data_IF_686372017719
#
_entry.id   IF_686372017719
#
_cell.length_a   1.000
_cell.length_b   1.000
_cell.length_c   1.000
_cell.angle_alpha   90.00
_cell.angle_beta   90.00
_cell.angle_gamma   90.00
#
_symmetry.space_group_name_H-M   'P 1'
#
loop_
_entity.id
_entity.type
_entity.pdbx_description
1 polymer ?
#
# COMPACT_ATOMS: atom_id res chain seq x y z
N UNK A 1 11.84 -28.39 35.10
CA UNK A 1 11.28 -27.79 34.12
C UNK A 1 12.60 -27.29 33.56
N UNK A 2 12.85 -28.51 32.08
CA UNK A 2 13.76 -27.62 31.14
C UNK A 2 13.29 -26.48 30.78
N UNK A 3 14.64 -25.30 30.99
CA UNK A 3 14.93 -24.43 29.86
C UNK A 3 15.11 -24.81 28.54
N UNK A 4 13.60 -24.37 28.17
CA UNK A 4 13.57 -24.52 26.69
C UNK A 4 14.27 -23.33 26.18
N UNK A 5 15.50 -23.45 25.31
CA UNK A 5 16.19 -22.56 24.66
C UNK A 5 15.52 -21.14 23.78
N UNK A 6 15.81 -20.05 23.80
CA UNK A 6 15.32 -19.25 23.29
C UNK A 6 15.07 -19.41 21.78
N UNK A 7 16.05 -20.12 21.28
CA UNK A 7 15.29 -20.19 19.76
C UNK A 7 14.11 -21.20 19.26
N UNK A 8 13.68 -22.22 20.60
CA UNK A 8 12.84 -23.11 20.29
C UNK A 8 11.31 -22.28 20.80
N UNK A 9 11.32 -21.13 21.83
CA UNK A 9 11.02 -20.06 21.90
C UNK A 9 10.22 -19.08 20.86
N UNK A 10 11.07 -18.97 20.10
CA UNK A 10 10.54 -17.57 19.00
C UNK A 10 9.87 -19.02 17.94
N UNK A 11 10.41 -20.44 17.44
CA UNK A 11 9.71 -20.89 16.50
C UNK A 11 8.41 -21.33 17.57
N UNK A 12 8.11 -21.42 18.32
CA UNK A 12 7.05 -21.75 19.49
C UNK A 12 5.56 -20.66 19.00
N UNK A 13 6.39 -19.25 18.70
CA UNK A 13 5.30 -18.21 18.13
C UNK A 13 4.55 -18.65 16.36
N UNK A 14 3.27 -19.10 16.86
CA UNK A 14 2.37 -19.16 15.56
C UNK A 14 2.42 -18.36 14.32
N UNK A 15 3.14 -18.19 13.10
CA UNK A 15 3.52 -18.00 12.05
C UNK A 15 4.96 -17.31 11.95
N UNK A 16 5.52 -17.91 13.07
CA UNK A 16 7.39 -17.38 12.85
C UNK A 16 7.98 -18.31 12.21
N UNK A 17 7.68 -19.45 12.33
CA UNK A 17 8.47 -20.24 10.89
C UNK A 17 8.71 -20.01 10.09
N UNK A 18 7.33 -20.19 9.41
CA UNK A 18 7.45 -19.07 8.30
C UNK A 18 7.90 -17.78 7.68
N UNK A 19 8.05 -16.96 8.57
CA UNK A 19 8.55 -15.74 8.64
C UNK A 19 9.96 -16.10 8.59
N UNK A 20 10.61 -16.90 9.42
CA UNK A 20 11.77 -17.18 9.58
C UNK A 20 12.84 -17.95 8.39
N UNK A 21 11.89 -18.52 7.59
CA UNK A 21 12.39 -19.48 6.35
C UNK A 21 12.37 -18.40 5.28
N UNK A 22 11.52 -17.67 5.17
CA UNK A 22 11.19 -16.40 4.63
C UNK A 22 12.56 -15.53 4.47
N UNK A 23 12.93 -15.26 5.83
CA UNK A 23 13.76 -14.13 5.87
C UNK A 23 15.46 -15.42 5.55
N UNK A 24 15.52 -16.34 6.16
CA UNK A 24 16.37 -17.16 5.59
C UNK A 24 17.07 -16.83 3.99
N UNK A 25 15.71 -17.30 3.00
CA UNK A 25 15.38 -17.79 1.72
C UNK A 25 16.28 -16.10 0.89
N UNK A 26 15.92 -14.92 1.66
CA UNK A 26 16.01 -13.57 1.46
C UNK A 26 17.29 -13.28 1.29
N UNK A 27 18.04 -14.07 2.51
CA UNK A 27 19.72 -13.97 2.85
C UNK A 27 20.03 -14.46 1.89
N UNK A 28 19.77 -16.02 1.41
CA UNK A 28 20.61 -16.94 0.85
C UNK A 28 20.28 -16.17 -0.48
N UNK A 29 19.60 -15.65 -0.99
CA UNK A 29 19.27 -14.85 -2.21
C UNK A 29 20.22 -13.59 -2.81
N UNK A 30 20.53 -13.10 -1.53
CA UNK A 30 21.23 -11.76 -1.43
C UNK A 30 22.36 -11.95 -1.63
N UNK A 31 22.87 -12.69 -0.21
CA UNK A 31 24.24 -13.35 -0.37
C UNK A 31 24.32 -13.90 -2.11
N UNK A 32 24.01 -15.04 -2.78
CA UNK A 32 24.00 -15.66 -3.95
C UNK A 32 24.48 -14.64 -4.89
N UNK A 33 23.32 -13.62 -5.00
CA UNK A 33 23.32 -12.44 -5.70
C UNK A 33 25.18 -11.38 -5.60
N UNK A 34 25.15 -11.31 -4.48
CA UNK A 34 26.15 -10.75 -4.28
C UNK A 34 27.67 -11.24 -4.80
N UNK A 35 27.59 -12.12 -4.28
CA UNK A 35 28.92 -13.38 -5.38
C UNK A 35 29.00 -13.25 -6.45
N UNK A 36 28.19 -13.09 -7.71
CA UNK A 36 28.06 -12.90 -8.78
C UNK A 36 28.24 -11.71 -9.08
N UNK A 37 28.08 -10.87 -8.33
CA UNK A 37 28.09 -8.85 -8.64
C UNK A 37 28.25 -7.87 -7.73
N UNK A 38 29.51 -8.23 -7.11
CA UNK A 38 29.34 -7.42 -5.38
C UNK A 38 29.05 -5.81 -5.66
N UNK A 39 28.51 -5.45 -6.87
CA UNK A 39 27.59 -4.36 -6.62
C UNK A 39 26.40 -4.02 -5.94
N UNK A 40 25.93 -5.44 -5.54
CA UNK A 40 24.80 -5.63 -4.63
C UNK A 40 25.08 -5.05 -3.04
N UNK A 41 26.02 -5.15 -2.80
CA UNK A 41 26.32 -4.69 -1.49
C UNK A 41 27.02 -3.43 -1.15
N UNK A 42 26.87 -2.77 -2.47
CA UNK A 42 26.86 -1.29 -2.40
C UNK A 42 26.00 -0.26 -1.68
N UNK A 43 26.71 0.62 -0.56
CA UNK A 43 25.54 1.52 0.16
C UNK A 43 24.41 2.10 -1.04
N UNK A 44 25.06 2.53 -2.15
CA UNK A 44 24.33 3.29 -3.04
C UNK A 44 23.17 2.20 -3.39
N UNK A 45 23.37 0.43 -3.72
CA UNK A 45 22.40 -0.20 -3.82
C UNK A 45 21.54 -0.91 -2.94
N UNK A 46 21.64 -0.89 -1.80
CA UNK A 46 21.04 -1.19 -0.42
C UNK A 46 20.33 -0.34 -0.57
N UNK A 47 20.44 1.27 -0.32
CA UNK A 47 19.42 2.60 -0.44
C UNK A 47 18.73 2.35 -1.54
N UNK A 48 19.14 2.36 -2.83
CA UNK A 48 17.77 1.54 -3.83
C UNK A 48 16.71 0.46 -3.36
N UNK A 49 17.43 -0.51 -2.93
CA UNK A 49 16.56 -1.63 -2.40
C UNK A 49 15.56 -1.31 -1.12
N UNK A 50 16.16 -0.48 -0.39
CA UNK A 50 15.40 -0.48 0.74
C UNK A 50 14.23 0.73 0.34
N UNK A 51 14.87 1.59 -0.95
CA UNK A 51 13.01 2.23 -1.58
C UNK A 51 12.70 1.72 -2.16
N UNK A 52 12.74 0.48 -2.89
CA UNK A 52 11.89 -0.34 -3.80
C UNK A 52 11.18 -1.05 -2.84
N UNK A 53 11.57 -1.39 -1.92
CA UNK A 53 10.98 -2.29 -1.01
C UNK A 53 9.81 -1.73 -0.27
N UNK A 54 9.70 -0.14 0.12
CA UNK A 54 9.20 0.71 0.44
C UNK A 54 7.59 0.77 -0.04
N UNK A 55 7.36 0.67 -1.08
CA UNK A 55 6.27 0.32 -1.85
C UNK A 55 5.28 -0.70 -1.60
N UNK A 56 6.06 -1.50 -1.72
CA UNK A 56 5.65 -3.27 -1.28
C UNK A 56 5.22 -3.12 0.23
N UNK A 57 6.16 -2.68 1.19
CA UNK A 57 5.70 -2.55 2.70
C UNK A 57 4.46 -1.79 2.78
N UNK A 58 4.18 -0.46 1.86
CA UNK A 58 2.64 -0.23 2.22
C UNK A 58 1.88 -0.84 1.92
N UNK A 59 1.75 -1.46 0.68
CA UNK A 59 0.92 -2.06 0.18
C UNK A 59 0.52 -3.37 1.02
N UNK A 60 1.88 -4.14 1.23
CA UNK A 60 1.57 -5.42 2.26
C UNK A 60 0.84 -5.18 3.63
N UNK A 61 1.06 -3.84 4.17
CA UNK A 61 0.10 -3.52 5.27
C UNK A 61 -1.52 -3.83 4.72
N UNK A 62 -2.14 -2.24 3.71
CA UNK A 62 -3.21 -2.47 3.06
C UNK A 62 -3.87 -3.88 3.23
N UNK A 63 -3.02 -4.69 2.43
CA UNK A 63 -3.93 -6.19 2.48
C UNK A 63 -3.77 -6.90 3.81
N UNK A 64 -3.30 -6.62 4.34
CA UNK A 64 -2.80 -7.33 5.51
C UNK A 64 -4.27 -7.04 6.47
N UNK A 65 -4.83 -6.05 6.49
CA UNK A 65 -5.77 -5.62 7.02
C UNK A 65 -7.21 -6.21 6.67
N UNK A 66 -7.41 -6.64 4.77
CA UNK A 66 -8.28 -7.13 4.73
C UNK A 66 -7.76 -8.78 4.63
N UNK A 67 -7.08 -9.36 4.69
CA UNK A 67 -6.60 -10.49 4.74
C UNK A 67 -7.06 -10.96 6.43
N UNK A 68 -6.87 -10.23 7.37
CA UNK A 68 -6.78 -10.61 8.74
C UNK A 68 -8.50 -10.69 8.66
N UNK A 69 -9.15 -10.03 7.78
CA UNK A 69 -10.34 -10.05 8.34
C UNK A 69 -11.66 -11.91 7.40
N UNK A 70 -10.26 -12.39 6.76
CA UNK A 70 -10.76 -13.05 5.94
C UNK A 70 -11.25 -13.15 4.15
N UNK A 71 -11.02 -11.71 3.94
CA UNK A 71 -11.60 -11.12 2.81
C UNK A 71 -10.38 -10.71 1.75
N UNK A 72 -10.15 -11.07 0.44
CA UNK A 72 -9.17 -10.46 -0.47
C UNK A 72 -9.34 -9.15 -1.20
N UNK A 73 -8.81 -8.09 -1.60
CA UNK A 73 -8.77 -6.72 -2.73
C UNK A 73 -7.62 -7.15 -3.64
N UNK A 74 -8.72 -7.63 -4.62
CA UNK A 74 -7.76 -7.33 -6.37
C UNK A 74 -7.91 -5.90 -6.44
N UNK A 75 -8.54 -5.28 -6.01
CA UNK A 75 -8.39 -3.74 -6.35
C UNK A 75 -7.13 -2.97 -6.15
N UNK A 76 -6.20 -3.29 -5.78
CA UNK A 76 -5.11 -2.45 -4.93
C UNK A 76 -4.17 -2.15 -6.17
N UNK A 77 -4.00 -3.02 -7.39
CA UNK A 77 -3.18 -2.38 -8.57
C UNK A 77 -3.31 -1.33 -9.01
N UNK A 78 -5.00 -1.54 -9.50
CA UNK A 78 -5.59 -0.31 -10.23
C UNK A 78 -6.21 0.70 -9.54
N UNK A 79 -6.10 0.81 -7.99
CA UNK A 79 -6.04 2.05 -7.27
C UNK A 79 -4.70 2.57 -7.16
N UNK A 80 -3.79 1.28 -7.13
CA UNK A 80 -2.54 2.29 -7.51
C UNK A 80 -1.81 3.30 -8.86
N UNK A 81 -2.54 2.56 -10.06
CA UNK A 81 -2.61 3.16 -11.43
C UNK A 81 -3.21 4.39 -11.20
N UNK A 82 -4.68 4.08 -11.03
CA UNK A 82 -5.78 5.01 -11.03
C UNK A 82 -5.24 6.48 -10.05
N UNK A 83 -4.55 5.98 -8.93
CA UNK A 83 -4.07 7.55 -8.11
C UNK A 83 -2.49 8.21 -8.78
N UNK A 84 -1.59 7.48 -9.66
CA UNK A 84 -1.11 7.73 -10.20
C UNK A 84 -1.29 8.70 -11.07
N UNK A 85 -2.40 8.36 -11.99
CA UNK A 85 -3.07 8.93 -13.11
C UNK A 85 -3.85 9.93 -12.65
N UNK A 86 -4.45 9.94 -12.20
CA UNK A 86 -5.29 11.39 -11.18
C UNK A 86 -4.41 12.47 -10.97
N UNK A 87 -3.60 11.81 -10.01
CA UNK A 87 -2.75 12.87 -9.36
C UNK A 87 -1.53 13.79 -10.52
N UNK A 88 -1.04 12.93 -11.50
CA UNK A 88 -0.16 13.48 -12.62
C UNK A 88 -1.27 14.60 -13.72
N UNK A 89 -1.99 13.93 -13.87
CA UNK A 89 -3.24 14.52 -14.69
C UNK A 89 -3.89 16.21 -14.06
N UNK A 90 -3.69 16.18 -12.73
CA UNK A 90 -4.08 16.85 -12.16
C UNK A 90 -3.26 18.25 -12.38
N UNK A 91 -1.91 17.70 -11.87
CA UNK A 91 -0.87 18.55 -12.34
C UNK A 91 -0.36 19.19 -13.51
N UNK A 92 -0.13 18.36 -14.43
CA UNK A 92 -0.09 18.95 -15.60
C UNK A 92 -1.22 19.65 -16.44
N UNK A 93 -2.24 19.47 -15.68
CA UNK A 93 -3.32 20.83 -16.18
C UNK A 93 -3.01 22.27 -14.93
N UNK A 94 -2.04 22.53 -14.66
CA UNK A 94 -1.63 23.28 -13.75
C UNK A 94 -2.35 23.51 -12.45
N UNK A 95 -3.07 22.34 -11.57
CA UNK A 95 -3.41 22.59 -10.53
C UNK A 95 -2.28 21.77 -9.56
N UNK A 96 -2.49 22.77 -8.46
CA UNK A 96 -1.66 22.89 -7.72
C UNK A 96 -1.57 21.51 -6.67
N UNK A 97 -0.14 20.98 -6.48
CA UNK A 97 0.37 19.48 -5.98
C UNK A 97 -0.85 19.06 -5.03
N UNK A 98 -0.96 19.89 -3.69
CA UNK A 98 -2.02 20.00 -2.76
C UNK A 98 -3.07 19.55 -2.69
N UNK A 99 -3.57 20.48 -3.85
CA UNK A 99 -5.09 20.01 -4.15
C UNK A 99 -5.47 18.91 -5.14
N UNK A 100 -4.54 18.50 -6.14
CA UNK A 100 -4.57 17.04 -6.42
C UNK A 100 -4.18 15.73 -5.87
N UNK A 101 -3.35 15.88 -4.57
CA UNK A 101 -3.27 15.11 -4.00
C UNK A 101 -4.61 14.82 -3.12
N UNK A 102 -5.14 15.97 -2.73
CA UNK A 102 -6.41 15.71 -2.22
C UNK A 102 -7.88 14.86 -2.68
N UNK A 103 -8.03 15.77 -3.82
CA UNK A 103 -8.81 14.92 -4.82
C UNK A 103 -8.36 13.89 -4.65
N UNK A 104 -7.47 13.24 -5.74
CA UNK A 104 -7.00 12.31 -5.58
C UNK A 104 -7.02 10.99 -4.75
N UNK A 105 -6.81 11.75 -3.40
CA UNK A 105 -7.05 10.72 -1.85
C UNK A 105 -8.75 10.32 -1.90
N UNK A 106 -9.92 11.62 -2.26
CA UNK A 106 -10.97 11.32 -2.13
C UNK A 106 -11.50 10.51 -3.54
N UNK A 107 -11.01 10.24 -4.42
CA UNK A 107 -11.21 9.43 -5.37
C UNK A 107 -10.90 8.39 -4.84
N UNK A 108 -9.91 7.79 -4.73
CA UNK A 108 -9.35 6.18 -3.79
C UNK A 108 -9.96 5.82 -2.64
N UNK A 109 -10.76 6.87 -1.90
CA UNK A 109 -11.41 6.32 -0.80
C UNK A 109 -12.75 6.03 -1.25
N UNK A 110 -13.17 6.68 -2.19
CA UNK A 110 -14.15 6.34 -2.91
C UNK A 110 -15.01 4.71 -3.44
N UNK A 111 -13.29 4.10 -3.79
CA UNK A 111 -13.37 2.79 -4.38
C UNK A 111 -12.91 1.94 -3.14
N UNK A 112 -12.39 2.34 -1.76
CA UNK A 112 -12.43 1.75 -0.56
C UNK A 112 -13.76 1.60 -0.23
N UNK A 113 -14.62 2.44 0.10
CA UNK A 113 -15.68 2.44 0.77
C UNK A 113 -16.95 1.20 -0.12
N UNK A 114 -16.91 1.60 -1.79
CA UNK A 114 -17.47 0.86 -2.21
C UNK A 114 -17.41 -0.64 -2.33
N UNK A 115 -16.03 -1.20 -2.12
CA UNK A 115 -15.31 -2.63 -1.68
C UNK A 115 -16.24 -2.44 -0.41
N UNK A 116 -15.97 -1.90 0.47
CA UNK A 116 -16.50 -2.20 2.05
C UNK A 116 -17.84 -2.43 1.92
N UNK A 117 -19.08 -1.65 1.72
CA UNK A 117 -20.54 -1.85 1.11
C UNK A 117 -20.62 -3.08 0.60
N UNK A 118 -20.18 -3.14 -0.86
CA UNK A 118 -20.18 -4.47 -1.69
C UNK A 118 -20.05 -5.82 -1.29
N UNK A 119 -18.71 -5.65 -0.17
CA UNK A 119 -18.37 -7.41 0.96
C UNK A 119 -18.78 -7.01 2.03
N UNK A 120 -19.02 -6.00 2.44
CA UNK A 120 -19.58 -5.87 4.25
C UNK A 120 -21.48 -5.58 4.30
N UNK A 121 -21.69 -5.10 3.49
CA UNK A 121 -22.83 -4.72 3.29
C UNK A 121 -24.01 -5.80 2.73
N UNK A 122 -23.50 -5.85 1.08
CA UNK A 122 -24.49 -6.55 0.46
C UNK A 122 -23.44 -8.11 0.18
N UNK A 123 -22.83 -8.25 1.01
CA UNK A 123 -22.20 -9.85 1.28
C UNK A 123 -21.97 -10.25 -0.22
N UNK A 124 -21.43 -9.35 -1.06
CA UNK A 124 -20.87 -10.19 -2.45
C UNK A 124 -19.62 -11.30 -2.12
N UNK A 125 -19.45 -11.94 -2.59
CA UNK A 125 -18.12 -12.64 -2.48
C UNK A 125 -16.79 -11.91 -2.58
N UNK A 126 -15.79 -11.47 -1.88
CA UNK A 126 -14.52 -10.13 -1.67
C UNK A 126 -13.99 -10.44 -2.99
N UNK A 127 -13.54 -11.58 -3.72
CA UNK A 127 -13.04 -11.71 -5.29
C UNK A 127 -13.82 -11.17 -6.10
N UNK A 128 -14.97 -11.34 -6.10
CA UNK A 128 -15.96 -10.65 -7.15
C UNK A 128 -16.30 -9.15 -7.24
N UNK A 129 -16.48 -8.94 -5.93
CA UNK A 129 -16.79 -7.42 -5.74
C UNK A 129 -15.04 -6.47 -6.45
N UNK A 130 -14.09 -6.88 -5.67
CA UNK A 130 -12.65 -6.62 -5.74
C UNK A 130 -12.25 -6.40 -7.13
N UNK A 131 -13.12 -7.22 -7.93
CA UNK A 131 -12.28 -7.61 -8.87
C UNK A 131 -13.08 -6.97 -10.38
N UNK A 132 -14.41 -6.66 -9.38
CA UNK A 132 -15.47 -5.67 -10.82
C UNK A 132 -14.68 -3.74 -10.20
N UNK A 133 -14.57 -3.67 -9.00
CA UNK A 133 -13.95 -2.08 -8.87
C UNK A 133 -12.67 -2.45 -9.24
N UNK A 134 -11.16 -3.02 -9.62
CA UNK A 134 -10.35 -3.34 -10.59
C UNK A 134 -10.64 -2.74 -11.33
N UNK A 135 -11.74 -3.06 -12.35
CA UNK A 135 -11.70 -2.64 -13.44
C UNK A 135 -12.41 -1.23 -13.90
N UNK A 136 -13.39 -0.93 -12.73
CA UNK A 136 -13.79 0.40 -12.86
C UNK A 136 -12.23 1.23 -12.53
N UNK A 137 -11.41 0.81 -11.60
CA UNK A 137 -10.63 1.87 -11.21
C UNK A 137 -9.41 1.89 -12.39
N UNK A 138 -9.27 0.75 -13.05
CA UNK A 138 -8.37 0.76 -14.28
C UNK A 138 -9.03 1.32 -15.49
N UNK A 139 -10.28 1.58 -15.49
CA UNK A 139 -10.73 2.24 -16.51
C UNK A 139 -10.99 3.53 -16.38
N UNK A 140 -11.47 3.96 -14.86
CA UNK A 140 -10.64 5.65 -14.23
C UNK A 140 -9.48 5.89 -14.70
N UNK A 141 -8.25 5.35 -14.58
CA UNK A 141 -7.12 5.77 -15.12
C UNK A 141 -6.65 5.75 -16.26
N UNK A 142 -7.21 4.68 -17.38
CA UNK A 142 -6.69 4.74 -18.89
C UNK A 142 -8.06 6.40 -18.97
N UNK A 143 -9.24 6.54 -18.57
CA UNK A 143 -10.18 7.46 -19.12
C UNK A 143 -9.57 9.00 -18.57
N UNK A 144 -8.87 9.45 -17.79
CA UNK A 144 -8.53 10.21 -17.05
C UNK A 144 -7.49 11.07 -17.70
N UNK A 145 -7.20 10.77 -18.54
CA UNK A 145 -5.66 11.46 -19.25
C UNK A 145 -6.06 11.25 -20.85
N UNK A 146 -7.14 10.83 -21.50
CA UNK A 146 -7.68 9.88 -23.04
C UNK A 146 -6.98 9.25 -23.49
N UNK A 147 -6.96 8.15 -22.42
CA UNK A 147 -5.90 6.60 -22.80
C UNK A 147 -4.84 6.87 -23.26
N UNK A 148 -3.62 7.81 -22.42
CA UNK A 148 -2.44 7.90 -22.83
C UNK A 148 -2.02 8.53 -21.45
N UNK A 149 -0.84 8.25 -21.24
CA UNK A 149 0.18 8.79 -20.24
C UNK A 149 -0.17 10.03 -20.17
N UNK A 150 0.70 10.48 -19.05
CA UNK A 150 0.61 12.19 -19.08
C UNK A 150 1.84 12.73 -19.52
N UNK A 151 1.65 14.44 -20.25
CA UNK A 151 3.09 14.69 -19.96
C UNK A 151 3.81 14.95 -18.93
N UNK A 152 5.20 15.35 -18.55
CA UNK A 152 5.97 15.65 -17.41
C UNK A 152 5.36 16.38 -16.16
N UNK A 153 4.77 16.92 -15.25
CA UNK A 153 3.93 17.17 -14.25
C UNK A 153 4.24 18.32 -14.09
N UNK A 154 5.90 18.57 -13.81
CA UNK A 154 6.92 19.81 -14.06
C UNK A 154 5.87 20.55 -15.46
N UNK A 155 5.35 20.65 -16.41
CA UNK A 155 5.02 21.09 -17.65
C UNK A 155 4.00 21.92 -17.64
N UNK A 156 2.62 21.55 -16.33
CA UNK A 156 1.39 21.81 -15.52
C UNK A 156 1.82 22.75 -14.64
N UNK A 157 2.47 22.37 -13.23
CA UNK A 157 2.75 23.22 -12.22
C UNK A 157 3.97 24.09 -12.39
N UNK A 158 5.01 23.85 -12.98
CA UNK A 158 6.13 24.62 -13.07
C UNK A 158 7.32 23.66 -12.40
N UNK A 159 8.67 23.84 -13.17
CA UNK A 159 9.78 22.81 -12.48
C UNK A 159 9.94 22.58 -10.96
N UNK A 160 9.95 23.61 -10.26
CA UNK A 160 9.71 23.88 -8.60
C UNK A 160 8.95 23.24 -8.28
N UNK A 161 7.69 23.35 -9.06
CA UNK A 161 6.85 22.43 -7.56
C UNK A 161 6.64 20.85 -8.35
N UNK A 162 7.03 20.66 -9.33
CA UNK A 162 7.21 19.20 -9.98
C UNK A 162 8.24 18.73 -9.35
N UNK A 163 9.75 18.90 -9.08
CA UNK A 163 10.52 18.89 -8.12
C UNK A 163 10.77 18.39 -7.21
N UNK A 164 9.57 19.91 -6.49
CA UNK A 164 9.20 19.03 -5.04
C UNK A 164 8.37 18.03 -4.46
N UNK A 165 7.58 17.75 -5.21
CA UNK A 165 6.83 16.54 -5.26
C UNK A 165 7.38 15.36 -5.28
N UNK A 166 8.20 15.47 -6.71
CA UNK A 166 9.40 14.03 -6.79
C UNK A 166 9.99 14.39 -5.44
N UNK A 167 10.96 14.83 -4.79
CA UNK A 167 11.35 14.68 -3.85
C UNK A 167 11.05 14.80 -2.57
N UNK A 168 9.75 14.54 -2.54
CA UNK A 168 8.79 14.63 -1.13
C UNK A 168 8.57 13.10 -1.50
N UNK A 169 8.02 12.92 -2.53
CA UNK A 169 7.96 11.14 -2.38
C UNK A 169 8.98 10.24 -3.40
N UNK A 170 9.90 10.48 -3.63
CA UNK A 170 11.03 9.26 -4.35
C UNK A 170 12.37 9.57 -4.40
N UNK A 171 12.91 11.01 -4.66
CA UNK A 171 14.28 11.62 -4.95
C UNK A 171 14.74 11.91 -3.52
N UNK A 172 14.23 12.60 -2.72
CA UNK A 172 14.55 13.28 -1.91
C UNK A 172 14.79 12.39 -0.65
N UNK A 173 15.92 12.80 0.25
CA UNK A 173 16.99 12.00 1.29
C UNK A 173 16.43 12.78 2.25
N UNK A 174 15.88 12.34 3.42
CA UNK A 174 16.13 12.80 4.84
C UNK A 174 17.18 11.94 5.69
N UNK A 175 17.94 12.26 6.84
CA UNK A 175 19.06 11.57 7.31
C UNK A 175 20.13 10.77 6.74
N UNK A 176 20.48 11.00 5.06
CA UNK A 176 20.48 9.88 4.22
C UNK A 176 19.80 9.03 3.29
N UNK A 177 18.92 8.86 3.82
CA UNK A 177 17.73 7.86 3.52
C UNK A 177 17.09 8.20 2.75
N UNK A 178 16.27 7.91 1.45
CA UNK A 178 15.25 7.92 1.12
C UNK A 178 13.74 8.31 1.40
N UNK A 179 13.12 9.61 1.44
CA UNK A 179 12.15 9.74 1.90
C UNK A 179 10.56 8.51 2.19
N UNK A 180 11.01 8.14 0.69
CA UNK A 180 9.64 7.24 0.54
C UNK A 180 9.70 5.97 1.34
N UNK A 181 11.10 5.79 2.25
CA UNK A 181 11.17 4.80 3.46
C UNK A 181 10.73 5.38 4.31
N UNK A 182 11.01 6.49 4.93
CA UNK A 182 10.19 7.49 6.09
C UNK A 182 9.01 7.50 5.89
N UNK A 183 8.40 7.42 4.53
CA UNK A 183 7.05 7.51 4.31
C UNK A 183 6.00 5.92 4.87
N UNK A 184 6.88 4.88 4.13
CA UNK A 184 6.83 3.68 4.98
C UNK A 184 6.90 3.18 6.19
N UNK A 185 7.53 3.50 7.07
CA UNK A 185 8.15 3.33 8.59
C UNK A 185 6.90 4.17 9.25
N UNK A 186 6.30 5.75 8.41
CA UNK A 186 5.71 6.20 9.35
C UNK A 186 4.16 5.55 9.03
N UNK A 187 3.79 5.28 8.15
CA UNK A 187 2.57 4.07 7.66
C UNK A 187 2.82 3.16 8.45
N UNK A 188 3.65 2.16 8.46
CA UNK A 188 3.61 1.19 9.52
C UNK A 188 3.54 1.20 10.34
N UNK A 189 3.93 2.14 11.51
CA UNK A 189 4.11 2.40 12.87
C UNK A 189 2.33 2.80 13.32
N UNK A 190 1.79 3.54 12.58
CA UNK A 190 0.84 4.24 12.64
C UNK A 190 -0.60 3.19 12.55
N UNK A 191 -0.26 2.50 11.40
CA UNK A 191 -1.15 1.20 11.20
C UNK A 191 -0.84 -0.13 12.26
N UNK A 192 0.44 -0.39 12.34
CA UNK A 192 0.82 -1.44 13.50
C UNK A 192 0.14 -0.89 14.67
N UNK A 193 0.19 0.63 15.49
CA UNK A 193 -0.41 0.66 16.33
C UNK A 193 -2.57 0.42 16.19
N UNK A 194 -2.74 1.05 15.17
CA UNK A 194 -4.03 0.46 15.12
C UNK A 194 -4.33 -0.53 15.35
N UNK A 195 -3.82 -1.56 14.24
CA UNK A 195 -4.30 -3.01 14.75
C UNK A 195 -3.65 -3.32 15.94
N UNK A 196 -2.67 -3.15 16.68
CA UNK A 196 -1.95 -3.95 18.12
C UNK A 196 -3.07 -3.45 19.09
N UNK A 197 -3.60 -1.89 18.88
CA UNK A 197 -3.79 -1.34 20.22
C UNK A 197 -4.76 -0.74 20.26
N UNK A 198 -5.80 -0.57 19.06
CA UNK A 198 -7.26 -0.33 19.22
C UNK A 198 -8.38 -0.72 19.24
N UNK A 199 -9.45 -0.55 19.45
CA UNK A 199 -10.61 -1.29 19.35
C UNK A 199 -10.82 -1.65 18.26
N UNK A 200 -10.47 -1.00 16.92
CA UNK A 200 -10.76 -1.23 16.02
C UNK A 200 -9.82 -2.40 15.17
N UNK A 201 -8.38 -2.62 15.74
CA UNK A 201 -7.48 -4.03 15.14
C UNK A 201 -8.16 -5.31 16.18
N UNK A 202 -8.81 -5.00 17.12
CA UNK A 202 -9.62 -6.19 18.21
C UNK A 202 -11.04 -6.66 17.48
N UNK A 203 -11.62 -5.61 16.96
CA UNK A 203 -12.98 -5.58 15.78
C UNK A 203 -12.28 -6.50 14.58
N UNK A 204 -11.39 -6.36 13.98
CA UNK A 204 -10.42 -6.81 12.69
C UNK A 204 -10.05 -8.44 13.47
N UNK A 205 -9.70 -8.75 14.24
CA UNK A 205 -9.02 -10.12 14.32
C UNK A 205 -10.46 -10.38 15.00
N UNK A 206 -11.42 -10.18 15.76
CA UNK A 206 -12.61 -10.82 16.16
C UNK A 206 -13.36 -11.05 14.79
N UNK A 207 -13.65 -10.77 13.80
CA UNK A 207 -14.40 -10.88 12.48
C UNK A 207 -13.42 -11.99 11.64
N UNK A 208 -12.31 -11.78 11.93
CA UNK A 208 -11.33 -12.62 10.80
C UNK A 208 -11.53 -13.73 11.54
N UNK A 209 -11.79 -14.16 13.02
CA UNK A 209 -12.02 -15.25 14.32
C UNK A 209 -13.17 -16.08 13.82
N UNK A 210 -14.18 -15.39 13.94
CA UNK A 210 -15.71 -15.23 13.62
C UNK A 210 -16.39 -14.75 13.61
N UNK A 211 -17.27 -14.44 12.10
CA UNK A 211 -17.90 -13.94 11.96
C UNK A 211 -19.24 -13.43 12.66
N UNK A 212 -19.86 -14.34 12.95
CA UNK A 212 -21.15 -14.53 13.73
C UNK A 212 -20.68 -14.10 15.01
N UNK A 213 -19.61 -14.98 15.72
CA UNK A 213 -19.32 -15.09 17.38
C UNK A 213 -19.22 -13.04 17.67
N UNK A 214 -18.54 -12.78 16.60
CA UNK A 214 -18.03 -11.08 16.86
C UNK A 214 -19.54 -10.25 16.05
N UNK A 215 -20.53 -10.70 15.55
CA UNK A 215 -21.93 -9.53 15.66
C UNK A 215 -22.53 -9.80 16.81
N UNK A 216 -22.01 -11.28 18.07
CA UNK A 216 -22.92 -11.33 18.64
C UNK A 216 -23.13 -10.43 19.76
N UNK A 217 -21.35 -10.42 20.06
CA UNK A 217 -20.42 -9.60 20.70
C UNK A 217 -20.74 -8.04 20.57
N UNK A 218 -21.77 -7.89 19.51
CA UNK A 218 -22.38 -6.26 19.54
C UNK A 218 -20.64 -5.91 18.00
N UNK A 219 -20.14 -6.13 17.79
CA UNK A 219 -19.16 -5.84 16.39
C UNK A 219 -19.78 -5.64 14.99
N UNK A 220 -19.90 -4.38 14.78
CA UNK A 220 -20.74 -4.16 13.43
C UNK A 220 -19.54 -4.62 12.34
N UNK A 221 -20.42 -5.47 11.62
CA UNK A 221 -19.28 -6.10 10.45
C UNK A 221 -18.96 -5.30 9.30
N UNK A 222 -20.08 -4.65 9.17
CA UNK A 222 -19.79 -4.00 7.80
C UNK A 222 -18.75 -2.41 8.06
N UNK A 223 -19.13 -1.72 9.30
CA UNK A 223 -17.95 -0.82 9.40
C UNK A 223 -16.75 -1.51 9.74
N UNK A 224 -16.39 -2.65 9.70
CA UNK A 224 -15.34 -3.23 10.46
C UNK A 224 -14.98 -3.31 9.08
N UNK A 225 -15.15 -4.03 8.11
CA UNK A 225 -15.18 -4.64 6.59
C UNK A 225 -14.64 -3.40 6.14
N UNK A 226 -15.71 -2.76 5.89
CA UNK A 226 -15.12 -0.81 5.11
C UNK A 226 -13.87 -0.40 5.99
N UNK A 227 -13.75 -0.20 6.81
CA UNK A 227 -12.54 0.07 7.29
C UNK A 227 -11.24 -0.54 6.57
N UNK A 228 -11.01 -1.72 6.67
CA UNK A 228 -10.35 -2.84 6.16
C UNK A 228 -10.03 -2.36 4.66
N UNK A 229 -11.04 -2.17 3.82
CA UNK A 229 -11.00 -1.88 3.06
C UNK A 229 -10.48 -0.08 2.46
N UNK A 230 -10.94 0.28 3.16
CA UNK A 230 -10.09 1.95 3.10
C UNK A 230 -8.61 2.24 3.77
N UNK A 231 -8.38 1.06 4.34
CA UNK A 231 -6.82 1.34 4.68
C UNK A 231 -6.11 0.59 3.54
N UNK A 232 -6.56 -0.63 2.52
CA UNK A 232 -6.10 -0.88 2.05
C UNK A 232 -6.22 0.09 0.51
N UNK A 233 -7.20 0.77 0.48
CA UNK A 233 -7.35 2.14 -0.77
C UNK A 233 -6.60 3.35 -0.28
N UNK A 234 -5.82 3.69 0.80
CA UNK A 234 -4.91 4.69 1.08
C UNK A 234 -3.74 4.05 1.35
N UNK A 235 -3.13 2.96 1.46
CA UNK A 235 -2.04 2.37 0.91
C UNK A 235 -1.98 2.48 -0.26
N UNK A 236 -3.11 2.06 -1.66
CA UNK A 236 -2.52 1.94 -2.73
C UNK A 236 -3.04 3.41 -3.07
N UNK A 237 -3.49 4.53 -2.71
CA UNK A 237 -3.50 5.88 -3.01
C UNK A 237 -2.02 6.39 -2.78
N UNK A 238 -1.10 6.05 -1.88
CA UNK A 238 -0.48 6.39 -1.07
C UNK A 238 1.42 5.85 -2.20
N UNK A 239 1.54 4.28 -2.80
CA UNK A 239 2.15 4.11 -3.74
C UNK A 239 1.81 4.48 -5.17
N UNK A 240 0.95 5.18 -5.18
CA UNK A 240 0.42 5.49 -7.02
C UNK A 240 1.01 6.88 -6.83
N UNK A 241 1.25 7.75 -5.58
CA UNK A 241 2.18 9.20 -5.16
C UNK A 241 3.37 9.12 -5.62
N UNK A 242 3.59 7.77 -4.68
CA UNK A 242 5.38 7.26 -5.04
C UNK A 242 5.35 6.95 -6.77
N UNK A 243 5.02 6.51 -7.47
CA UNK A 243 4.82 5.92 -8.68
C UNK A 243 5.02 7.00 -9.57
N UNK A 244 3.91 7.94 -9.61
CA UNK A 244 3.74 9.08 -10.01
C UNK A 244 5.40 10.27 -9.58
N UNK A 245 5.08 10.20 -8.35
CA UNK A 245 7.22 11.05 -7.94
C UNK A 245 8.04 10.31 -8.73
N UNK A 246 8.07 8.87 -8.73
CA UNK A 246 9.25 8.42 -9.53
C UNK A 246 9.30 9.00 -10.70
N UNK A 247 7.90 8.72 -11.54
CA UNK A 247 7.91 8.50 -12.83
C UNK A 247 7.81 9.68 -13.57
N UNK A 248 7.75 11.45 -12.63
CA UNK A 248 7.62 12.54 -13.00
C UNK A 248 6.72 12.62 -14.17
N UNK A 249 5.75 11.35 -13.96
CA UNK A 249 4.58 11.41 -14.92
C UNK A 249 3.88 10.50 -14.45
N UNK A 250 1.86 10.61 -15.22
CA UNK A 250 1.35 8.93 -14.97
C UNK A 250 1.10 8.49 -15.66
N UNK A 251 1.42 7.06 -15.31
CA UNK A 251 1.67 6.54 -16.11
C UNK A 251 0.30 5.24 -16.07
N UNK A 252 -0.55 5.01 -17.24
CA UNK A 252 -1.81 4.63 -17.38
C UNK A 252 -1.58 2.56 -16.74
N UNK A 253 -0.50 2.39 -17.20
CA UNK A 253 0.05 0.76 -17.34
C UNK A 253 0.23 0.85 -15.42
N UNK A 254 0.83 1.57 -14.78
CA UNK A 254 0.76 1.20 -13.28
C UNK A 254 -0.23 0.92 -12.45
N UNK A 255 0.96 -0.42 -11.81
CA UNK A 255 -0.44 -1.15 -10.86
C UNK A 255 -0.53 -1.94 -11.19
#
# INVERSE_FOLDING_TARGET
MKKQSPLKRIFAIRGMGGALTAFAGLIIIYIAFGIINPAVFSGQNVMNLLRSMSKYLIIGIGQSYVLITGNIDLSIGSVVGMSAMIAATLMTMGVNPVVAILITFVCCMIIGVLNGILVGKWKLPPFIATLGTMFVARGVAYMVNGNRNTDAIASGVGKDAGETFQNVFYYGKTLGVYNTFWIAIIIFIVFFFLLSKTRTGRHIYAIGSNVDAAKLSGVSVVKTTTKTYLVSAFCSFVVGLILCGQAGMGNMEAG
#
